data_IF_831927107310
#
_entry.id   IF_831927107310
#
_cell.length_a   1.000
_cell.length_b   1.000
_cell.length_c   1.000
_cell.angle_alpha   90.00
_cell.angle_beta   90.00
_cell.angle_gamma   90.00
#
_symmetry.space_group_name_H-M   'P 1'
#
loop_
_entity.id
_entity.type
_entity.pdbx_description
1 polymer ?
#
# COMPACT_ATOMS: atom_id res chain seq x y z
N UNK A 1 20.07 -10.85 45.53
CA UNK A 1 19.20 -11.74 44.85
C UNK A 1 17.98 -11.48 44.31
N UNK A 2 17.20 -10.54 45.12
CA UNK A 2 15.80 -9.88 45.05
C UNK A 2 15.86 -8.97 43.81
N UNK A 3 16.88 -8.17 43.78
CA UNK A 3 17.24 -7.02 42.64
C UNK A 3 17.15 -7.43 41.42
N UNK A 4 18.08 -8.61 41.01
CA UNK A 4 18.85 -9.66 40.07
C UNK A 4 17.02 -10.58 39.73
N UNK A 5 16.30 -11.10 40.33
CA UNK A 5 15.12 -11.15 40.18
C UNK A 5 13.76 -10.18 39.55
N UNK A 6 13.47 -8.83 40.33
CA UNK A 6 12.81 -7.88 39.86
C UNK A 6 13.30 -7.91 38.48
N UNK A 7 14.66 -7.12 37.82
CA UNK A 7 15.46 -7.35 37.26
C UNK A 7 15.49 -8.00 35.61
N UNK A 8 14.70 -9.75 36.23
CA UNK A 8 14.85 -10.37 35.10
C UNK A 8 13.48 -10.06 34.78
N UNK A 9 12.62 -9.89 35.37
CA UNK A 9 11.29 -9.91 35.58
C UNK A 9 10.25 -8.77 34.46
N UNK A 10 11.39 -7.04 35.14
CA UNK A 10 10.93 -6.17 33.96
C UNK A 10 11.94 -6.17 32.79
N UNK A 11 12.87 -6.89 32.62
CA UNK A 11 13.46 -7.35 31.03
C UNK A 11 12.60 -8.37 30.19
N UNK A 12 11.87 -8.97 30.70
CA UNK A 12 10.71 -10.18 29.98
C UNK A 12 9.83 -9.53 29.84
N UNK A 13 9.50 -8.33 30.78
CA UNK A 13 7.85 -7.77 30.72
C UNK A 13 8.26 -6.81 29.62
N UNK A 14 9.67 -5.95 29.16
CA UNK A 14 9.80 -5.11 28.32
C UNK A 14 9.99 -5.69 26.52
N UNK A 15 10.19 -7.35 26.38
CA UNK A 15 10.81 -7.77 25.78
C UNK A 15 8.95 -8.16 24.77
N UNK A 16 8.46 -8.36 26.25
CA UNK A 16 6.30 -8.14 25.65
C UNK A 16 5.68 -7.29 25.24
N UNK A 17 6.54 -6.13 25.61
CA UNK A 17 5.68 -4.37 25.18
C UNK A 17 5.63 -4.40 23.47
N UNK A 18 3.79 -4.12 23.41
CA UNK A 18 3.96 -4.34 21.83
C UNK A 18 3.27 -2.78 21.96
N UNK A 19 4.08 -2.04 21.08
CA UNK A 19 3.73 -0.51 20.92
C UNK A 19 2.80 -0.43 19.85
N UNK A 20 1.55 -0.06 20.62
CA UNK A 20 0.58 0.60 19.35
C UNK A 20 0.38 1.56 18.99
N UNK A 21 1.19 1.99 18.03
CA UNK A 21 1.73 3.40 17.37
C UNK A 21 0.35 3.63 16.53
N UNK A 22 -0.71 3.20 16.30
CA UNK A 22 -1.83 3.89 15.74
C UNK A 22 -2.22 5.18 15.59
N UNK A 23 -2.48 5.89 14.87
CA UNK A 23 -2.98 7.02 15.14
C UNK A 23 -4.06 7.47 16.33
N UNK A 24 -5.34 6.53 15.71
CA UNK A 24 -6.20 6.28 15.74
C UNK A 24 -6.66 6.16 17.97
N UNK A 25 -5.32 4.96 18.04
CA UNK A 25 -4.89 4.84 19.26
C UNK A 25 -4.29 6.13 20.33
N UNK A 26 -3.64 7.07 19.66
CA UNK A 26 -2.81 8.34 20.11
C UNK A 26 -3.73 9.16 20.29
N UNK A 27 -5.17 9.34 20.09
CA UNK A 27 -6.25 10.22 20.24
C UNK A 27 -8.04 9.04 20.62
N UNK A 28 -7.37 8.06 20.89
CA UNK A 28 -8.54 7.18 21.68
C UNK A 28 -8.48 7.88 23.19
N UNK A 29 -9.86 8.08 23.28
CA UNK A 29 -10.77 8.93 24.35
C UNK A 29 -11.94 7.99 24.86
N UNK A 30 -12.12 8.14 26.20
CA UNK A 30 -13.72 7.57 26.20
C UNK A 30 -14.82 8.79 25.96
N UNK A 31 -15.04 9.57 24.79
CA UNK A 31 -15.86 10.32 24.32
C UNK A 31 -17.16 9.27 23.66
N UNK A 32 -18.17 10.56 23.49
CA UNK A 32 -19.10 9.68 22.91
C UNK A 32 -18.54 9.59 21.32
N UNK A 33 -17.95 11.08 20.97
CA UNK A 33 -17.73 11.37 19.38
C UNK A 33 -16.44 10.01 18.51
N UNK A 34 -15.61 10.05 20.19
CA UNK A 34 -14.77 8.76 19.51
C UNK A 34 -15.42 6.86 19.62
N UNK A 35 -16.46 6.45 20.36
CA UNK A 35 -17.58 5.63 19.68
C UNK A 35 -17.82 5.77 18.68
N UNK A 36 -18.40 7.06 18.31
CA UNK A 36 -19.15 6.92 16.74
C UNK A 36 -17.85 6.70 15.53
N UNK A 37 -16.85 7.38 15.86
CA UNK A 37 -15.74 7.16 14.98
C UNK A 37 -15.65 5.75 15.00
N UNK A 38 -15.52 4.82 16.08
CA UNK A 38 -14.99 3.94 16.13
C UNK A 38 -16.18 2.32 15.32
N UNK A 39 -17.71 2.95 15.40
CA UNK A 39 -18.42 2.27 14.86
C UNK A 39 -19.16 2.18 13.34
N UNK A 40 -18.54 3.84 13.07
CA UNK A 40 -18.16 4.16 11.55
C UNK A 40 -16.81 3.43 10.85
N UNK A 41 -15.98 3.26 11.81
CA UNK A 41 -15.10 2.73 11.36
C UNK A 41 -14.93 0.82 10.76
N UNK A 42 -15.69 0.81 11.91
CA UNK A 42 -15.79 -0.72 11.88
C UNK A 42 -17.05 -1.46 10.83
N UNK A 43 -17.67 -0.20 10.27
CA UNK A 43 -19.11 -0.07 9.03
C UNK A 43 -18.53 0.19 7.86
N UNK A 44 -17.79 0.95 7.80
CA UNK A 44 -17.03 1.53 6.67
C UNK A 44 -15.43 1.07 6.74
N UNK A 45 -15.19 0.06 5.51
CA UNK A 45 -13.04 0.21 5.68
C UNK A 45 -12.67 1.77 5.60
N UNK A 46 -12.13 2.40 6.21
CA UNK A 46 -11.33 3.71 6.10
C UNK A 46 -10.22 3.12 5.63
N UNK A 47 -9.62 4.74 4.43
CA UNK A 47 -8.65 4.64 3.99
C UNK A 47 -7.27 4.70 4.64
N UNK A 48 -6.96 4.87 6.30
CA UNK A 48 -6.06 4.60 7.05
C UNK A 48 -5.62 3.29 6.66
N UNK A 49 -6.21 2.43 6.28
CA UNK A 49 -5.28 0.99 5.67
C UNK A 49 -5.36 1.31 4.40
N UNK A 50 -4.86 2.32 4.04
CA UNK A 50 -4.69 1.91 2.13
C UNK A 50 -3.39 2.26 2.01
N UNK A 51 -2.07 1.61 1.72
CA UNK A 51 -1.21 1.91 1.09
C UNK A 51 -1.19 2.11 -0.33
N UNK A 52 -0.58 3.47 -0.93
CA UNK A 52 -0.20 3.79 -2.27
C UNK A 52 1.19 3.02 -2.89
N UNK A 53 0.67 2.52 -3.83
CA UNK A 53 2.10 2.05 -4.62
C UNK A 53 2.10 2.81 -6.12
N UNK A 54 3.24 3.96 -6.06
CA UNK A 54 2.95 4.16 -6.91
C UNK A 54 4.20 3.88 -8.09
N UNK A 55 3.89 3.83 -9.03
CA UNK A 55 4.70 3.06 -10.27
C UNK A 55 4.89 4.33 -11.41
N UNK A 56 6.42 4.59 -12.24
CA UNK A 56 6.90 5.66 -12.35
C UNK A 56 7.97 5.32 -13.47
N UNK A 57 7.10 5.04 -14.69
CA UNK A 57 8.72 5.14 -15.79
C UNK A 57 7.76 5.49 -17.46
N UNK A 58 8.91 5.44 -18.38
CA UNK A 58 8.15 5.69 -19.87
C UNK A 58 7.73 4.61 -20.49
N UNK A 59 8.37 3.70 -20.17
CA UNK A 59 7.93 2.36 -20.47
C UNK A 59 6.52 1.89 -19.80
N UNK A 60 5.71 2.67 -19.20
CA UNK A 60 4.34 2.28 -18.66
C UNK A 60 3.17 2.23 -19.56
N UNK A 61 3.20 2.42 -19.89
CA UNK A 61 1.95 2.23 -20.88
C UNK A 61 2.52 1.52 -22.65
N UNK A 62 3.55 0.94 -22.53
CA UNK A 62 3.95 0.22 -23.57
C UNK A 62 3.78 -1.40 -23.48
N UNK A 63 3.51 -2.25 -24.30
CA UNK A 63 3.07 -3.62 -23.78
C UNK A 63 3.78 -4.37 -22.86
N UNK A 64 5.00 -3.75 -22.82
CA UNK A 64 5.96 -4.50 -21.93
C UNK A 64 6.01 -3.89 -20.64
N UNK A 65 5.63 -2.79 -20.41
CA UNK A 65 5.09 -2.29 -19.39
C UNK A 65 3.90 -2.41 -18.70
N UNK A 66 2.81 -2.63 -19.59
CA UNK A 66 1.40 -2.93 -19.30
C UNK A 66 1.16 -4.49 -18.79
N UNK A 67 2.08 -5.03 -19.19
CA UNK A 67 2.20 -6.57 -18.59
C UNK A 67 2.75 -6.63 -17.68
N UNK A 68 4.01 -5.96 -17.17
CA UNK A 68 4.75 -5.96 -16.04
C UNK A 68 3.95 -5.66 -15.24
N UNK A 69 3.07 -4.59 -15.27
CA UNK A 69 2.06 -3.94 -14.17
C UNK A 69 0.92 -4.78 -14.27
N UNK A 70 0.39 -5.67 -15.09
CA UNK A 70 -0.52 -6.68 -14.55
C UNK A 70 0.02 -7.94 -14.05
N UNK A 71 1.42 -8.40 -13.94
CA UNK A 71 2.18 -9.12 -13.46
C UNK A 71 1.76 -8.40 -11.62
N UNK A 72 2.49 -7.34 -11.54
CA UNK A 72 2.81 -6.82 -10.37
C UNK A 72 1.67 -6.67 -9.50
N UNK A 73 0.23 -6.33 -10.65
CA UNK A 73 -1.21 -6.27 -9.54
C UNK A 73 -1.87 -7.40 -9.01
N UNK A 74 -1.55 -8.46 -9.83
CA UNK A 74 -1.44 -10.32 -9.68
C UNK A 74 -0.79 -10.28 -8.44
N UNK A 75 0.48 -10.57 -8.47
CA UNK A 75 1.16 -10.35 -6.97
C UNK A 75 0.71 -10.07 -6.13
N UNK A 76 0.28 -8.45 -6.11
CA UNK A 76 -0.23 -7.91 -4.70
C UNK A 76 -1.22 -7.63 -4.39
N UNK A 77 -1.84 -8.55 -5.40
CA UNK A 77 -3.52 -8.90 -4.80
C UNK A 77 -3.39 -10.12 -4.15
N UNK A 78 -2.52 -11.14 -4.05
CA UNK A 78 -1.72 -11.96 -3.92
C UNK A 78 -1.27 -11.96 -2.46
N UNK A 79 -0.44 -10.81 -2.02
CA UNK A 79 0.30 -10.79 -1.03
C UNK A 79 0.18 -10.78 0.31
N UNK A 80 0.57 -11.10 1.70
CA UNK A 80 0.06 -11.36 2.99
C UNK A 80 -0.42 -9.73 3.16
N UNK A 81 -1.78 -9.80 3.90
CA UNK A 81 -2.08 -8.46 4.61
C UNK A 81 -2.83 -7.77 3.40
N UNK A 82 -2.97 -8.06 2.38
CA UNK A 82 -3.79 -7.60 0.99
C UNK A 82 -5.23 -7.57 1.18
N UNK A 83 -6.02 -7.22 1.24
CA UNK A 83 -7.63 -7.40 0.97
C UNK A 83 -8.11 -7.19 0.14
N UNK A 84 -7.61 -6.04 -0.70
CA UNK A 84 -8.27 -5.39 -1.75
C UNK A 84 -7.75 -4.90 -2.52
N UNK A 85 -7.64 -4.40 -4.11
CA UNK A 85 -6.61 -3.94 -4.72
C UNK A 85 -7.62 -3.08 -6.53
N UNK A 86 -7.10 -2.08 -5.72
CA UNK A 86 -7.86 -0.95 -7.36
C UNK A 86 -6.79 -0.47 -7.75
N UNK A 87 -7.10 -0.29 -9.56
CA UNK A 87 -5.53 0.03 -10.53
C UNK A 87 -6.36 0.84 -11.52
N UNK A 88 -5.51 1.31 -12.78
CA UNK A 88 -5.67 1.91 -13.86
C UNK A 88 -6.80 0.23 -14.53
N UNK A 89 -6.17 -0.67 -14.44
CA UNK A 89 -6.80 -2.35 -14.90
C UNK A 89 -8.41 -2.86 -14.06
N UNK A 90 -8.38 -1.91 -13.23
CA UNK A 90 -10.01 -1.97 -12.74
C UNK A 90 -10.66 -1.61 -13.37
N UNK A 91 -10.46 -0.46 -14.14
CA UNK A 91 -11.43 -0.11 -15.31
C UNK A 91 -12.38 -0.67 -15.92
N UNK A 92 -13.23 -0.14 -16.39
CA UNK A 92 -14.22 -0.89 -17.43
C UNK A 92 -14.59 0.13 -18.29
N UNK A 93 -14.98 -0.41 -19.47
CA UNK A 93 -15.58 0.04 -20.71
C UNK A 93 -17.19 0.62 -20.25
N UNK A 94 -17.83 1.80 -20.71
CA UNK A 94 -19.44 1.51 -20.86
C UNK A 94 -20.19 0.15 -21.12
N UNK A 95 -20.77 -0.15 -20.39
CA UNK A 95 -21.74 -1.32 -20.40
C UNK A 95 -22.83 -1.06 -21.88
N UNK A 96 -21.91 -2.36 -22.84
CA UNK A 96 -23.26 -2.57 -23.53
C UNK A 96 -24.58 -2.88 -23.87
N UNK A 97 -25.38 -3.27 -24.97
CA UNK A 97 -26.96 -3.59 -24.56
C UNK A 97 -27.21 -4.36 -23.89
N UNK A 98 -26.32 -5.31 -23.33
CA UNK A 98 -26.75 -6.36 -22.43
C UNK A 98 -26.38 -6.16 -21.38
N UNK A 99 -25.55 -5.20 -20.90
CA UNK A 99 -25.11 -4.49 -19.71
C UNK A 99 -23.44 -5.03 -19.25
N UNK A 100 -23.15 -5.71 -19.97
CA UNK A 100 -21.76 -5.61 -19.66
C UNK A 100 -20.71 -5.23 -20.29
N UNK A 101 -19.95 -4.57 -19.13
CA UNK A 101 -18.89 -4.04 -19.30
C UNK A 101 -17.21 -4.44 -18.88
N UNK A 102 -16.85 -4.67 -20.04
CA UNK A 102 -15.80 -5.30 -20.48
C UNK A 102 -14.70 -4.53 -19.59
N UNK A 103 -13.54 -5.52 -19.33
CA UNK A 103 -12.09 -4.69 -19.35
C UNK A 103 -11.38 -4.01 -20.00
N UNK A 104 -11.11 -2.52 -19.94
CA UNK A 104 -10.65 -1.68 -20.53
C UNK A 104 -9.00 -2.24 -20.68
N UNK A 105 -8.34 -2.74 -20.18
CA UNK A 105 -6.97 -3.21 -20.12
C UNK A 105 -7.39 -4.81 -20.58
N UNK A 106 -7.69 -5.84 -21.77
CA UNK A 106 -8.22 -7.28 -21.64
C UNK A 106 -6.50 -8.16 -21.03
N UNK A 107 -6.93 -8.95 -20.65
CA UNK A 107 -5.79 -10.22 -20.14
C UNK A 107 -4.74 -10.30 -21.49
N UNK A 108 -5.26 -10.66 -22.66
CA UNK A 108 -4.38 -10.75 -23.75
C UNK A 108 -4.25 -9.08 -24.25
N UNK A 109 -3.19 -8.69 -24.57
CA UNK A 109 -2.75 -7.49 -24.96
C UNK A 109 -2.44 -7.50 -26.45
N UNK A 110 -2.96 -6.78 -27.23
CA UNK A 110 -3.14 -7.33 -28.79
C UNK A 110 -1.37 -6.79 -29.71
N UNK A 111 -0.85 -7.95 -30.46
CA UNK A 111 0.49 -7.68 -30.75
C UNK A 111 0.71 -6.59 -31.37
N UNK A 112 -0.61 -5.97 -31.96
CA UNK A 112 -0.21 -4.94 -33.02
C UNK A 112 -0.70 -3.85 -32.84
N UNK A 113 0.55 -2.76 -32.72
CA UNK A 113 0.43 -1.44 -32.35
C UNK A 113 -0.97 -0.65 -32.37
N UNK A 114 -1.70 -0.73 -33.10
CA UNK A 114 -2.98 0.01 -33.49
C UNK A 114 -4.16 -0.50 -32.07
N UNK A 115 -3.90 -1.40 -32.11
CA UNK A 115 -4.58 -2.09 -31.05
C UNK A 115 -4.54 -1.59 -29.31
N UNK A 116 -3.13 -1.72 -29.77
CA UNK A 116 -2.47 -1.44 -28.14
C UNK A 116 -2.66 0.46 -27.78
N UNK A 117 -2.89 0.98 -28.95
CA UNK A 117 -2.97 2.79 -28.76
C UNK A 117 -4.75 2.60 -28.81
N UNK A 118 -5.30 2.23 -29.46
CA UNK A 118 -6.69 1.94 -28.80
C UNK A 118 -6.92 1.84 -27.42
N UNK A 119 -6.19 0.68 -27.06
CA UNK A 119 -6.49 0.83 -25.37
C UNK A 119 -5.86 1.98 -24.47
N UNK A 120 -4.50 2.33 -24.73
CA UNK A 120 -4.18 3.30 -24.12
C UNK A 120 -4.78 5.07 -24.03
N UNK A 121 -5.20 4.85 -25.55
CA UNK A 121 -6.37 5.91 -25.48
C UNK A 121 -7.72 5.82 -24.71
N UNK A 122 -7.94 4.55 -24.90
CA UNK A 122 -9.15 4.06 -24.17
C UNK A 122 -8.81 4.88 -22.27
N UNK A 123 -7.55 4.22 -21.59
CA UNK A 123 -6.98 4.66 -20.25
C UNK A 123 -7.21 6.03 -20.15
N UNK A 124 -6.52 6.62 -21.01
CA UNK A 124 -6.14 8.25 -20.85
C UNK A 124 -7.22 8.97 -20.64
N UNK A 125 -8.16 8.28 -21.57
CA UNK A 125 -9.88 9.34 -21.98
C UNK A 125 -11.18 8.23 -20.66
N UNK A 126 -10.51 7.72 -19.74
CA UNK A 126 -11.70 7.33 -18.53
C UNK A 126 -11.41 8.06 -17.11
N UNK A 127 -12.95 8.99 -17.35
CA UNK A 127 -12.50 9.50 -16.39
C UNK A 127 -12.11 9.20 -14.99
N UNK A 128 -12.94 7.27 -14.29
CA UNK A 128 -12.34 7.07 -13.81
C UNK A 128 -10.30 6.54 -13.43
N UNK A 129 -9.85 6.61 -14.37
CA UNK A 129 -9.09 6.35 -14.77
C UNK A 129 -7.75 7.43 -14.24
N UNK A 130 -8.23 8.79 -15.65
CA UNK A 130 -7.52 9.79 -15.72
C UNK A 130 -7.29 10.64 -14.46
N UNK A 131 -6.04 11.06 -14.19
CA UNK A 131 -6.19 12.00 -13.02
C UNK A 131 -6.01 11.27 -11.98
N UNK A 132 -6.40 10.30 -11.71
CA UNK A 132 -6.31 9.36 -10.39
C UNK A 132 -5.55 8.15 -10.23
N UNK A 133 -5.79 7.23 -10.99
CA UNK A 133 -4.93 6.31 -11.13
C UNK A 133 -3.80 6.16 -12.83
N UNK A 134 -4.02 6.69 -13.33
CA UNK A 134 -2.92 7.16 -14.71
C UNK A 134 -2.82 9.21 -14.43
N UNK A 135 -1.50 9.52 -14.56
CA UNK A 135 -0.97 10.77 -15.09
C UNK A 135 -1.50 10.72 -16.34
N UNK A 136 -1.87 12.38 -16.42
CA UNK A 136 -1.68 12.83 -17.94
C UNK A 136 -0.57 12.59 -19.05
N UNK A 137 0.39 12.38 -18.99
CA UNK A 137 1.75 11.69 -19.56
C UNK A 137 1.48 10.50 -19.74
N UNK A 138 1.00 9.60 -18.44
CA UNK A 138 1.32 8.44 -18.88
C UNK A 138 2.48 7.88 -18.33
N UNK A 139 3.20 8.30 -17.76
CA UNK A 139 4.53 7.99 -17.30
C UNK A 139 4.28 7.57 -15.59
N UNK A 140 3.17 7.85 -14.54
CA UNK A 140 3.12 7.67 -13.58
C UNK A 140 1.52 6.88 -13.23
N UNK A 141 1.75 5.93 -12.65
CA UNK A 141 0.65 4.73 -12.23
C UNK A 141 0.01 4.39 -10.85
N UNK A 142 -0.67 4.55 -10.79
CA UNK A 142 -1.08 4.54 -8.72
C UNK A 142 -2.07 2.97 -8.68
N UNK A 143 -1.41 1.88 -7.74
CA UNK A 143 -2.29 0.92 -7.43
C UNK A 143 -2.77 1.33 -6.16
N UNK A 144 -4.06 1.10 -5.88
CA UNK A 144 -4.25 1.07 -4.34
C UNK A 144 -4.38 0.43 -3.40
N UNK A 145 -4.09 -0.84 -2.63
CA UNK A 145 -4.24 -1.47 -1.86
C UNK A 145 -4.63 -1.23 -0.14
N UNK A 146 -5.93 -2.09 -0.37
CA UNK A 146 -6.25 -1.93 1.09
C UNK A 146 -5.55 -2.99 1.80
N UNK A 147 -5.62 -2.69 3.23
CA UNK A 147 -4.62 -3.60 3.98
C UNK A 147 -5.91 -4.33 5.09
N UNK A 148 -5.59 -5.21 5.59
CA UNK A 148 -5.83 -6.07 6.54
C UNK A 148 -5.71 -5.78 7.71
N UNK A 149 -6.13 -4.95 8.94
CA UNK A 149 -5.71 -4.18 10.14
C UNK A 149 -5.28 -5.30 11.01
N UNK A 150 -5.71 -6.60 10.63
CA UNK A 150 -5.82 -8.31 11.72
C UNK A 150 -4.41 -8.15 11.40
N UNK A 151 -4.35 -8.62 10.19
CA UNK A 151 -2.79 -9.70 9.41
C UNK A 151 -1.94 -8.11 9.86
N UNK A 152 -1.89 -6.89 9.69
CA UNK A 152 -0.71 -5.86 9.50
C UNK A 152 -0.69 -5.70 11.37
N UNK A 153 -1.14 -6.11 12.06
CA UNK A 153 -1.10 -5.93 13.40
C UNK A 153 -0.25 -7.34 13.97
N UNK A 154 -0.67 -8.58 13.74
CA UNK A 154 0.20 -9.95 13.65
C UNK A 154 1.31 -9.94 13.06
N UNK A 155 1.27 -9.53 11.56
CA UNK A 155 2.91 -9.89 11.05
C UNK A 155 3.70 -8.43 11.16
N UNK A 156 3.26 -7.26 11.78
CA UNK A 156 4.05 -6.22 11.64
C UNK A 156 3.72 -5.20 10.18
N UNK A 157 3.50 -3.76 10.29
CA UNK A 157 3.60 -2.93 9.25
C UNK A 157 4.64 -3.37 8.68
N UNK A 158 5.95 -3.03 9.05
CA UNK A 158 7.31 -3.15 8.02
C UNK A 158 7.17 -4.55 7.51
N UNK A 159 6.45 -5.62 8.05
CA UNK A 159 6.82 -6.71 7.06
C UNK A 159 5.82 -6.65 5.87
N UNK A 160 4.83 -6.34 6.50
CA UNK A 160 3.70 -6.24 5.38
C UNK A 160 4.15 -5.13 3.90
N UNK A 161 4.56 -4.05 4.48
CA UNK A 161 5.05 -2.76 3.50
C UNK A 161 6.35 -3.46 2.76
N UNK A 162 7.21 -4.11 3.49
CA UNK A 162 8.32 -4.52 2.82
C UNK A 162 7.60 -5.80 1.83
N UNK A 163 7.20 -6.41 2.21
CA UNK A 163 6.69 -7.52 0.92
C UNK A 163 6.17 -7.12 -0.03
N UNK A 164 5.20 -5.96 0.34
CA UNK A 164 4.68 -5.21 -0.55
C UNK A 164 5.70 -4.88 -1.51
N UNK A 165 6.46 -4.06 -1.78
CA UNK A 165 7.50 -3.41 -1.65
C UNK A 165 8.59 -4.19 -3.27
N UNK A 166 8.84 -5.16 -2.17
CA UNK A 166 9.90 -6.63 -2.85
C UNK A 166 8.89 -6.95 -3.82
N UNK A 167 7.64 -7.25 -3.90
CA UNK A 167 6.66 -7.78 -4.87
C UNK A 167 6.91 -7.10 -6.17
N UNK A 168 6.26 -5.68 -5.97
CA UNK A 168 6.25 -4.52 -7.13
C UNK A 168 8.21 -4.64 -7.56
N UNK A 169 8.70 -4.36 -6.78
CA UNK A 169 9.74 -3.93 -7.62
C UNK A 169 10.25 -5.30 -8.10
N UNK A 170 10.19 -6.46 -7.93
CA UNK A 170 10.35 -7.42 -8.14
C UNK A 170 9.77 -7.98 -9.98
N UNK A 171 8.47 -7.10 -9.91
CA UNK A 171 8.06 -7.39 -11.50
C UNK A 171 8.27 -5.88 -12.07
N UNK A 172 8.43 -4.97 -11.82
CA UNK A 172 8.44 -3.58 -12.63
C UNK A 172 10.02 -3.11 -12.98
N UNK A 173 10.36 -3.58 -11.90
CA UNK A 173 12.17 -2.57 -12.28
C UNK A 173 13.13 -3.11 -13.68
N UNK A 174 12.45 -4.95 -13.58
CA UNK A 174 13.08 -4.88 -14.92
C UNK A 174 12.77 -4.74 -16.00
N UNK A 175 11.51 -4.17 -16.62
CA UNK A 175 10.70 -3.22 -17.74
C UNK A 175 11.01 -1.37 -17.37
N UNK A 176 12.01 -1.43 -16.34
CA UNK A 176 12.70 -0.03 -16.48
C UNK A 176 11.68 1.38 -15.86
N UNK A 177 10.74 0.53 -14.82
CA UNK A 177 9.53 1.18 -13.91
C UNK A 177 10.34 0.94 -12.72
N UNK A 178 9.92 2.28 -12.09
CA UNK A 178 10.15 2.47 -10.95
C UNK A 178 9.42 2.49 -10.26
N UNK A 179 9.33 1.66 -8.41
CA UNK A 179 8.22 1.79 -7.78
C UNK A 179 8.52 2.95 -6.12
N UNK A 180 7.38 3.72 -5.42
CA UNK A 180 7.63 4.02 -4.74
C UNK A 180 5.97 3.75 -3.73
N UNK A 181 6.13 3.88 -2.56
CA UNK A 181 4.95 3.57 -1.68
C UNK A 181 4.71 4.91 -1.31
N UNK A 182 3.54 4.79 -0.56
CA UNK A 182 3.13 5.88 0.16
C UNK A 182 1.70 5.23 0.87
N UNK A 183 0.54 6.42 1.39
CA UNK A 183 -0.02 6.27 2.58
C UNK A 183 0.03 5.50 3.62
N UNK A 184 -1.03 6.07 4.14
CA UNK A 184 -1.05 6.03 5.79
C UNK A 184 -0.21 5.38 6.53
N UNK A 185 -0.23 4.16 6.21
CA UNK A 185 0.55 2.74 6.73
C UNK A 185 2.23 3.10 6.63
N UNK A 186 2.20 3.54 5.35
CA UNK A 186 3.76 4.03 4.76
C UNK A 186 4.26 5.04 6.47
N UNK A 187 3.34 6.00 5.81
CA UNK A 187 4.11 7.34 6.60
C UNK A 187 3.61 7.02 8.28
N UNK A 188 3.40 6.24 8.68
CA UNK A 188 3.50 5.67 10.24
C UNK A 188 4.59 4.94 10.32
N UNK A 189 4.85 3.83 9.47
CA UNK A 189 5.73 2.88 9.54
C UNK A 189 7.12 3.92 9.65
N UNK A 190 7.36 4.87 8.77
CA UNK A 190 8.50 5.87 8.42
C UNK A 190 8.85 6.92 9.82
N UNK A 191 7.64 7.23 10.20
CA UNK A 191 7.74 8.45 11.44
C UNK A 191 8.11 6.82 13.00
N UNK A 192 7.59 5.68 12.86
CA UNK A 192 8.52 4.95 13.38
C UNK A 192 9.99 4.78 13.71
N UNK A 193 10.45 4.78 12.53
CA UNK A 193 11.78 4.42 11.83
C UNK A 193 12.25 5.56 12.38
N UNK A 194 11.81 6.81 12.43
CA UNK A 194 12.59 8.05 13.11
C UNK A 194 12.63 8.35 13.92
N UNK A 195 11.74 7.86 15.00
CA UNK A 195 11.58 7.97 16.05
C UNK A 195 12.77 6.91 16.95
N UNK A 196 12.59 5.60 16.02
CA UNK A 196 13.68 4.62 16.70
C UNK A 196 14.87 4.71 16.64
N UNK A 197 15.09 5.63 15.60
CA UNK A 197 16.32 6.22 15.15
C UNK A 197 17.14 7.09 16.11
N UNK A 198 16.15 8.47 16.48
CA UNK A 198 16.39 8.99 17.34
C UNK A 198 16.57 8.56 19.06
N UNK A 199 16.13 7.58 19.32
CA UNK A 199 16.05 7.12 20.51
C UNK A 199 17.07 6.32 20.66
N UNK A 200 17.76 5.68 19.65
CA UNK A 200 18.90 5.25 19.63
C UNK A 200 20.44 5.88 19.72
N UNK A 201 20.22 6.79 19.21
CA UNK A 201 21.25 8.24 18.82
C UNK A 201 20.99 8.94 20.37
N UNK A 202 20.14 9.43 21.09
CA UNK A 202 20.37 9.84 22.19
C UNK A 202 20.32 9.00 23.43
N UNK A 203 20.03 7.88 23.48
CA UNK A 203 19.83 7.12 24.59
C UNK A 203 21.89 6.31 24.17
N UNK A 204 21.96 6.44 23.37
CA UNK A 204 24.12 6.46 23.26
C UNK A 204 24.67 7.42 23.30
N UNK A 205 24.14 8.46 23.10
CA UNK A 205 24.75 9.26 23.69
C UNK A 205 24.58 10.04 25.08
N UNK A 206 23.69 9.70 25.74
CA UNK A 206 23.23 10.03 26.86
C UNK A 206 23.87 9.14 27.98
N UNK A 207 24.33 7.64 27.53
CA UNK A 207 25.34 7.01 28.41
C UNK A 207 26.71 7.44 28.25
N UNK A 208 27.36 7.95 27.32
CA UNK A 208 28.41 8.49 27.37
C UNK A 208 29.00 9.43 28.03
N UNK A 209 27.54 10.43 28.38
CA UNK A 209 27.93 11.39 29.36
C UNK A 209 27.22 11.23 30.76
#
# INVERSE_FOLDING_TARGET
IVIALITAVAVAGLLRLKVDDSLAELFRTNTPEFRTYEDIDRRFPSSEYDALVVVEGKSLLTRDGLTAFAGATSELQLADGVSGLVSMLSARSKPDANGYAAPIVPDDLPEDPSGLATIVAALKSNDIVKGKFLSDDGELALIVLSLDRSVVAELTAKTVIGGIKEAAERELNPHGLSVKLSGAPVMQLEIRNAVERDQLLYNGLGLLF
#
